data_IF_830178059573
#
_entry.id   IF_830178059573
#
_cell.length_a   1.000
_cell.length_b   1.000
_cell.length_c   1.000
_cell.angle_alpha   90.00
_cell.angle_beta   90.00
_cell.angle_gamma   90.00
#
_symmetry.space_group_name_H-M   'P 1'
#
loop_
_entity.id
_entity.type
_entity.pdbx_description
1 polymer ?
#
# COMPACT_ATOMS: atom_id res chain seq x y z
N UNK A 1 -19.50 69.95 35.75
CA UNK A 1 -19.58 68.72 36.31
C UNK A 1 -19.28 67.85 34.84
N UNK A 2 -17.73 67.55 34.16
CA UNK A 2 -17.94 66.58 32.53
C UNK A 2 -17.74 65.50 32.67
N UNK A 3 -19.05 64.65 32.32
CA UNK A 3 -19.04 63.31 32.45
C UNK A 3 -18.39 62.64 31.31
N UNK A 4 -16.98 62.28 31.58
CA UNK A 4 -16.04 61.57 30.51
C UNK A 4 -16.62 60.06 30.38
N UNK A 5 -17.24 60.17 28.88
CA UNK A 5 -17.87 58.51 28.62
C UNK A 5 -16.61 57.70 27.99
N UNK A 6 -16.31 56.95 29.09
CA UNK A 6 -15.70 55.71 28.23
C UNK A 6 -16.09 54.46 27.39
N UNK A 7 -15.78 54.58 26.05
CA UNK A 7 -15.99 53.82 24.80
C UNK A 7 -15.37 52.37 25.55
N UNK A 8 -15.78 51.68 26.01
CA UNK A 8 -15.02 50.16 25.59
C UNK A 8 -15.20 49.65 24.14
N UNK A 9 -14.35 49.49 23.59
CA UNK A 9 -14.48 49.33 22.42
C UNK A 9 -13.63 47.30 22.50
N UNK A 10 -14.50 46.22 22.60
CA UNK A 10 -14.61 44.99 22.48
C UNK A 10 -13.94 43.92 21.10
N UNK A 11 -12.61 44.07 21.21
CA UNK A 11 -11.90 42.98 20.32
C UNK A 11 -12.43 41.82 20.22
N UNK A 12 -13.36 41.44 19.35
CA UNK A 12 -13.94 39.83 19.13
C UNK A 12 -12.87 39.46 18.64
N UNK A 13 -12.22 38.39 18.69
CA UNK A 13 -10.75 37.81 18.36
C UNK A 13 -12.00 36.22 17.57
N UNK A 14 -11.97 36.32 16.65
CA UNK A 14 -12.18 35.45 15.81
C UNK A 14 -11.54 34.12 15.69
N UNK A 15 -11.88 33.39 16.66
CA UNK A 15 -10.78 32.12 16.78
C UNK A 15 -11.09 31.26 15.14
N UNK A 16 -10.49 31.28 14.11
CA UNK A 16 -11.14 30.78 12.86
C UNK A 16 -10.60 28.90 13.49
N UNK A 17 -11.29 28.24 13.47
CA UNK A 17 -10.91 26.36 13.44
C UNK A 17 -10.08 26.29 12.34
N UNK A 18 -9.13 25.99 12.72
CA UNK A 18 -7.91 24.86 11.46
C UNK A 18 -8.79 23.59 11.13
N UNK A 19 -9.50 23.38 10.94
CA UNK A 19 -10.09 22.52 10.11
C UNK A 19 -8.69 21.83 9.25
N UNK A 20 -8.10 20.63 10.14
CA UNK A 20 -7.07 19.95 10.18
C UNK A 20 -7.70 18.71 8.92
N UNK A 21 -7.73 18.98 7.90
CA UNK A 21 -7.91 18.22 6.85
C UNK A 21 -6.81 16.85 6.89
N UNK A 22 -7.32 15.74 7.78
CA UNK A 22 -6.64 14.59 8.24
C UNK A 22 -6.67 13.85 6.39
N UNK A 23 -5.66 13.99 5.56
CA UNK A 23 -5.83 13.40 4.59
C UNK A 23 -5.60 11.95 4.85
N UNK A 24 -6.81 11.24 3.76
CA UNK A 24 -6.90 9.73 3.99
C UNK A 24 -5.72 9.40 3.16
N UNK A 25 -4.87 8.39 4.30
CA UNK A 25 -4.49 7.54 4.40
C UNK A 25 -4.01 6.26 3.05
N UNK A 26 -3.84 6.84 1.76
CA UNK A 26 -3.25 5.80 0.68
C UNK A 26 -2.52 4.71 0.42
N UNK A 27 -2.97 3.68 0.38
CA UNK A 27 -2.13 2.53 -0.16
C UNK A 27 -0.81 3.01 -1.74
N UNK A 28 -1.08 3.85 -2.29
CA UNK A 28 -0.14 4.19 -3.42
C UNK A 28 1.22 4.65 -2.35
N UNK A 29 2.39 4.17 -3.49
CA UNK A 29 3.51 4.69 -3.08
C UNK A 29 4.23 3.29 -3.08
N UNK A 30 5.82 3.33 -2.47
CA UNK A 30 6.43 2.50 -2.19
C UNK A 30 5.98 1.69 -0.77
N UNK A 31 6.40 0.20 -0.64
CA UNK A 31 6.33 -0.58 0.45
C UNK A 31 7.27 -2.06 0.31
N UNK A 32 8.06 -1.73 1.69
CA UNK A 32 8.79 -3.11 1.69
C UNK A 32 8.20 -4.30 2.29
N UNK A 33 8.18 -5.32 1.11
CA UNK A 33 7.84 -6.51 1.50
C UNK A 33 8.01 -7.27 2.75
N UNK A 34 7.78 -7.89 3.77
CA UNK A 34 8.82 -8.85 4.74
C UNK A 34 8.30 -10.19 4.61
N UNK A 35 9.10 -10.93 4.09
CA UNK A 35 8.57 -12.28 4.27
C UNK A 35 8.40 -13.00 5.75
N UNK A 36 7.20 -13.19 5.96
CA UNK A 36 5.94 -13.65 7.18
C UNK A 36 6.82 -14.97 7.59
N UNK A 37 7.39 -15.70 6.85
CA UNK A 37 8.30 -16.74 7.55
C UNK A 37 9.30 -16.73 8.09
N UNK A 38 10.51 -15.58 7.43
CA UNK A 38 11.92 -15.59 8.09
C UNK A 38 11.72 -13.82 8.53
N UNK A 39 10.90 -13.26 8.30
CA UNK A 39 11.17 -12.33 8.57
C UNK A 39 11.73 -10.72 7.81
N UNK A 40 12.66 -11.57 7.16
CA UNK A 40 13.31 -11.22 5.52
C UNK A 40 12.41 -9.86 4.99
N UNK A 41 13.17 -8.63 5.18
CA UNK A 41 12.88 -7.81 3.75
C UNK A 41 13.09 -8.38 2.14
N UNK A 42 12.34 -8.50 1.52
CA UNK A 42 12.39 -9.40 0.28
C UNK A 42 12.43 -8.08 -1.09
N UNK A 43 11.79 -7.53 -1.13
CA UNK A 43 11.34 -6.05 -2.28
C UNK A 43 11.25 -5.11 -1.85
N UNK A 44 10.96 -4.23 -2.71
CA UNK A 44 10.38 -2.67 -2.54
C UNK A 44 9.04 -3.07 -4.08
N UNK A 45 7.67 -2.75 -3.51
CA UNK A 45 6.62 -3.09 -4.12
C UNK A 45 6.19 -1.92 -4.41
N UNK A 46 6.40 -1.15 -5.31
CA UNK A 46 5.62 0.44 -5.68
C UNK A 46 3.90 -0.09 -6.28
N UNK A 47 3.01 0.50 -5.60
CA UNK A 47 1.95 0.33 -5.59
C UNK A 47 1.10 1.87 -6.41
N UNK A 48 0.77 1.62 -7.51
CA UNK A 48 -0.13 3.04 -8.45
C UNK A 48 -1.50 2.34 -8.88
N UNK A 49 -1.92 3.09 -9.22
CA UNK A 49 -3.28 3.45 -10.25
C UNK A 49 -2.94 2.89 -11.68
N UNK A 50 -3.58 1.89 -11.73
CA UNK A 50 -3.55 1.60 -13.67
C UNK A 50 -4.69 2.16 -13.71
N UNK A 51 -4.76 2.41 -15.36
CA UNK A 51 -5.85 3.16 -16.59
C UNK A 51 -7.50 2.48 -16.11
N UNK A 52 -7.51 1.43 -15.88
CA UNK A 52 -8.96 1.30 -15.56
C UNK A 52 -9.42 1.68 -13.93
N UNK A 53 -8.40 2.45 -13.86
CA UNK A 53 -8.53 3.12 -12.30
C UNK A 53 -8.61 1.69 -10.75
N UNK A 54 -8.30 0.42 -10.77
CA UNK A 54 -7.66 -0.16 -10.21
C UNK A 54 -6.25 0.09 -9.44
N UNK A 55 -6.18 -0.84 -8.23
CA UNK A 55 -4.51 -1.03 -8.09
C UNK A 55 -3.73 -1.76 -8.53
N UNK A 56 -2.43 -1.51 -8.69
CA UNK A 56 -1.45 -2.06 -9.12
C UNK A 56 -0.80 -2.44 -8.23
N UNK A 57 0.69 -3.24 -8.01
CA UNK A 57 1.72 -3.46 -7.44
C UNK A 57 2.72 -3.98 -8.69
N UNK A 58 4.04 -3.32 -8.27
CA UNK A 58 4.92 -3.36 -9.55
C UNK A 58 6.78 -3.88 -8.49
N UNK A 59 7.32 -4.65 -8.52
CA UNK A 59 8.65 -5.02 -7.90
C UNK A 59 9.33 -4.11 -8.90
N UNK A 60 9.78 -3.17 -8.02
CA UNK A 60 10.69 -1.90 -8.44
C UNK A 60 12.48 -2.17 -7.98
N UNK A 61 12.47 -2.95 -6.69
CA UNK A 61 13.97 -3.54 -6.29
C UNK A 61 13.67 -4.74 -5.40
N UNK A 62 14.52 -5.56 -5.42
CA UNK A 62 15.31 -6.40 -5.11
C UNK A 62 15.89 -6.23 -3.50
N UNK A 63 15.94 -6.70 -2.78
CA UNK A 63 16.06 -6.43 -1.60
C UNK A 63 17.22 -7.94 -0.99
N UNK A 64 16.46 -9.01 -1.33
CA UNK A 64 17.10 -10.21 -0.81
C UNK A 64 16.51 -11.21 -1.85
N UNK A 65 17.27 -12.51 -2.31
CA UNK A 65 16.65 -13.42 -3.09
C UNK A 65 17.66 -14.68 -2.81
N UNK A 66 16.99 -16.10 -2.52
CA UNK A 66 18.02 -17.11 -2.85
C UNK A 66 18.41 -17.25 -3.76
N UNK A 67 18.13 -16.51 -5.06
CA UNK A 67 18.96 -16.97 -6.50
C UNK A 67 19.31 -15.78 -6.81
N UNK A 68 19.72 -15.21 -6.35
CA UNK A 68 20.98 -14.07 -6.44
C UNK A 68 20.39 -13.12 -6.27
N UNK A 69 20.84 -11.47 -6.89
CA UNK A 69 20.55 -10.31 -7.08
C UNK A 69 19.69 -9.98 -8.21
N UNK A 70 19.30 -10.81 -9.04
CA UNK A 70 18.77 -10.60 -10.30
C UNK A 70 17.61 -11.88 -10.62
N UNK A 71 16.71 -12.42 -9.32
CA UNK A 71 15.94 -13.72 -9.56
C UNK A 71 14.92 -13.32 -11.00
N UNK A 72 14.87 -14.47 -11.66
CA UNK A 72 13.57 -14.29 -12.84
C UNK A 72 12.51 -15.82 -12.18
N UNK A 73 11.19 -15.33 -13.03
CA UNK A 73 10.30 -16.43 -12.52
C UNK A 73 10.17 -17.10 -13.37
N UNK A 74 11.16 -18.29 -13.23
CA UNK A 74 11.40 -19.71 -13.38
C UNK A 74 10.23 -20.75 -13.46
N UNK A 75 9.59 -20.14 -11.97
CA UNK A 75 8.00 -21.21 -11.60
C UNK A 75 6.71 -20.24 -12.57
N UNK A 76 6.82 -19.24 -13.04
CA UNK A 76 5.44 -18.82 -13.68
C UNK A 76 5.26 -19.21 -15.30
N UNK A 77 4.08 -18.88 -15.36
CA UNK A 77 3.57 -19.27 -16.51
C UNK A 77 3.11 -18.33 -17.72
N UNK A 78 3.34 -18.62 -18.65
CA UNK A 78 2.57 -17.66 -19.44
C UNK A 78 3.56 -16.02 -20.05
N UNK A 79 3.09 -14.98 -20.13
CA UNK A 79 3.93 -13.80 -20.40
C UNK A 79 4.76 -13.75 -19.09
N UNK A 80 5.08 -14.25 -17.84
CA UNK A 80 5.68 -14.04 -16.76
C UNK A 80 6.64 -15.00 -16.46
N UNK A 81 6.83 -15.99 -17.15
CA UNK A 81 8.08 -17.46 -17.27
C UNK A 81 9.48 -16.76 -17.80
N UNK A 82 10.28 -17.38 -16.75
CA UNK A 82 11.48 -16.88 -17.34
C UNK A 82 11.77 -15.27 -16.90
N UNK A 83 10.94 -14.35 -17.22
CA UNK A 83 11.06 -12.90 -16.76
C UNK A 83 11.82 -12.57 -15.90
N UNK A 84 12.51 -11.47 -15.27
CA UNK A 84 13.10 -10.84 -14.51
C UNK A 84 12.17 -10.34 -13.60
N UNK A 85 12.06 -10.90 -11.82
CA UNK A 85 10.87 -10.19 -11.13
C UNK A 85 11.50 -8.60 -10.70
N UNK A 86 12.26 -8.22 -10.77
CA UNK A 86 12.05 -6.79 -10.85
C UNK A 86 11.65 -6.25 -12.52
N UNK A 87 10.61 -5.24 -12.03
CA UNK A 87 9.60 -4.78 -13.39
C UNK A 87 8.72 -5.43 -13.07
N UNK A 88 8.48 -6.75 -12.92
CA UNK A 88 6.78 -7.51 -12.66
C UNK A 88 5.90 -7.04 -12.03
N UNK A 89 4.89 -7.14 -12.39
CA UNK A 89 3.45 -6.65 -11.87
C UNK A 89 2.92 -7.74 -11.06
N UNK A 90 3.50 -8.14 -9.64
CA UNK A 90 3.06 -8.96 -8.51
C UNK A 90 1.40 -8.60 -8.21
N UNK A 91 1.09 -7.69 -8.72
CA UNK A 91 -0.49 -7.55 -7.97
C UNK A 91 -1.46 -6.46 -8.55
N UNK A 92 -2.36 -6.87 -9.14
CA UNK A 92 -3.53 -6.19 -9.57
C UNK A 92 -4.65 -5.99 -9.35
N UNK A 93 -5.64 -5.40 -10.33
CA UNK A 93 -7.65 -5.25 -10.02
C UNK A 93 -8.06 -5.38 -9.06
N UNK A 94 -7.05 -4.43 -7.85
CA UNK A 94 -7.70 -3.93 -6.60
C UNK A 94 -8.58 -3.11 -6.78
N UNK A 95 -9.75 -3.13 -5.95
CA UNK A 95 -10.75 -1.91 -6.23
C UNK A 95 -11.24 -1.65 -4.91
N UNK A 96 -11.30 0.02 -4.69
CA UNK A 96 -11.99 0.21 -2.92
C UNK A 96 -13.31 -0.63 -3.00
N UNK A 97 -12.89 -1.38 -1.42
CA UNK A 97 -14.29 -1.85 -0.76
C UNK A 97 -14.30 -1.62 0.57
N UNK A 98 -14.95 -0.66 1.62
CA UNK A 98 -15.38 -0.28 2.81
C UNK A 98 -13.86 -0.01 3.51
N UNK A 99 -13.07 0.67 3.26
CA UNK A 99 -12.09 0.69 3.83
C UNK A 99 -10.52 -0.40 3.68
N UNK A 100 -11.33 -1.32 2.60
CA UNK A 100 -10.27 -1.92 2.49
C UNK A 100 -10.03 -1.95 0.38
N UNK A 101 -9.04 -2.60 -0.05
CA UNK A 101 -9.20 -2.52 -1.30
C UNK A 101 -8.80 -4.32 -1.82
N UNK A 102 -10.00 -4.78 -2.30
CA UNK A 102 -10.64 -6.35 -2.38
C UNK A 102 -10.75 -6.71 -4.03
N UNK A 103 -11.05 -7.91 -4.11
CA UNK A 103 -11.14 -8.19 -5.42
C UNK A 103 -9.71 -8.68 -6.52
N UNK A 104 -8.51 -8.29 -6.45
CA UNK A 104 -7.05 -8.22 -6.43
C UNK A 104 -7.09 -9.45 -7.00
N UNK A 105 -5.57 -9.77 -7.18
CA UNK A 105 -4.73 -11.06 -7.90
C UNK A 105 -3.55 -10.44 -7.17
N UNK A 106 -2.84 -11.31 -6.49
CA UNK A 106 -1.32 -12.01 -6.31
C UNK A 106 -0.47 -12.52 -6.65
N UNK A 107 0.79 -12.60 -7.46
CA UNK A 107 1.21 -13.53 -7.92
C UNK A 107 2.71 -13.30 -6.93
N UNK A 108 2.86 -15.03 -6.46
CA UNK A 108 4.02 -15.31 -5.70
C UNK A 108 4.87 -15.89 -6.62
N UNK A 109 6.28 -14.91 -7.27
CA UNK A 109 7.01 -15.44 -7.96
C UNK A 109 7.86 -16.36 -7.42
N UNK A 110 8.55 -16.51 -6.11
CA UNK A 110 8.93 -18.00 -5.68
C UNK A 110 8.16 -19.11 -6.54
N UNK A 111 7.08 -19.35 -6.28
CA UNK A 111 6.22 -20.82 -6.41
C UNK A 111 5.67 -20.50 -7.64
N UNK A 112 5.64 -18.88 -8.69
CA UNK A 112 4.69 -18.89 -9.74
C UNK A 112 3.15 -19.41 -9.78
N UNK A 113 2.79 -19.31 -8.60
CA UNK A 113 1.01 -19.24 -8.43
C UNK A 113 0.58 -17.53 -8.56
N UNK A 114 -0.61 -17.78 -8.28
CA UNK A 114 -1.42 -16.65 -8.01
C UNK A 114 -2.72 -16.64 -7.43
N UNK A 115 -2.86 -15.84 -6.50
CA UNK A 115 -3.82 -15.99 -5.14
C UNK A 115 -5.21 -14.94 -5.48
N UNK A 116 -6.51 -14.98 -4.95
CA UNK A 116 -6.98 -14.08 -4.78
C UNK A 116 -6.64 -12.95 -3.69
N UNK A 117 -6.46 -11.19 -3.71
CA UNK A 117 -5.83 -10.44 -2.87
C UNK A 117 -6.88 -9.46 -2.64
N UNK A 118 -6.68 -9.15 -1.55
CA UNK A 118 -6.69 -7.97 -0.69
C UNK A 118 -5.81 -7.20 0.18
N UNK A 119 -6.13 -6.03 0.52
CA UNK A 119 -5.16 -5.12 0.98
C UNK A 119 -5.94 -4.37 1.84
N UNK A 120 -5.33 -3.93 2.86
CA UNK A 120 -5.83 -2.51 3.59
C UNK A 120 -4.41 -1.99 4.65
N UNK A 121 -4.42 -0.69 5.06
CA UNK A 121 -3.74 -0.09 6.00
C UNK A 121 -3.76 -0.10 7.06
N UNK A 122 -2.71 -0.60 7.77
CA UNK A 122 -2.66 -0.89 9.34
C UNK A 122 -2.01 0.49 9.77
N UNK A 123 -1.90 1.14 10.83
CA UNK A 123 -1.02 1.61 11.69
C UNK A 123 -0.95 2.98 11.40
N UNK A 124 -2.34 4.06 10.44
CA UNK A 124 -2.64 4.93 10.34
C UNK A 124 -1.58 5.17 8.80
N UNK A 125 -1.89 4.04 8.15
CA UNK A 125 -1.18 4.22 6.84
C UNK A 125 0.46 3.69 7.01
N UNK A 126 1.02 3.32 7.79
CA UNK A 126 2.90 3.11 8.30
C UNK A 126 2.72 1.78 7.63
N UNK A 127 1.84 0.64 7.54
CA UNK A 127 2.11 -0.35 7.34
C UNK A 127 0.82 -1.08 6.42
N UNK A 128 1.18 -1.92 5.46
CA UNK A 128 0.06 -2.24 4.12
C UNK A 128 -0.11 -3.87 4.82
N UNK A 129 -1.11 -4.71 5.23
CA UNK A 129 -1.67 -5.86 5.24
C UNK A 129 -1.87 -6.02 3.70
N UNK A 130 -1.30 -7.34 3.37
CA UNK A 130 -1.46 -8.02 1.79
C UNK A 130 -1.75 -9.32 2.40
N UNK A 131 -2.99 -9.66 1.90
CA UNK A 131 -3.71 -10.70 1.84
C UNK A 131 -3.61 -11.88 0.38
N UNK A 132 -3.00 -12.94 0.62
CA UNK A 132 -3.57 -13.96 -0.46
C UNK A 132 -3.99 -14.73 0.10
N UNK A 133 -5.45 -15.25 -0.68
CA UNK A 133 -6.30 -16.39 -0.08
C UNK A 133 -6.27 -17.32 -1.15
N UNK A 134 -6.68 -18.83 -0.58
CA UNK A 134 -6.91 -19.89 -1.66
C UNK A 134 -8.56 -20.55 -1.04
N UNK A 135 -9.58 -20.13 -1.27
CA UNK A 135 -11.08 -20.32 -0.85
C UNK A 135 -11.51 -19.65 0.42
N UNK A 136 -11.66 -19.79 1.30
CA UNK A 136 -11.76 -19.38 2.66
C UNK A 136 -10.40 -19.04 3.32
N UNK A 137 -9.27 -19.32 3.03
CA UNK A 137 -7.99 -19.44 3.96
C UNK A 137 -7.11 -18.05 3.24
N UNK A 138 -7.11 -17.41 4.05
CA UNK A 138 -5.86 -15.82 3.80
C UNK A 138 -4.80 -16.23 4.70
N UNK A 139 -3.46 -15.91 3.84
CA UNK A 139 -2.48 -15.42 4.36
C UNK A 139 -1.98 -14.32 4.67
N UNK A 140 -1.81 -13.44 5.15
CA UNK A 140 -1.74 -12.17 5.70
C UNK A 140 -0.05 -12.10 5.44
N UNK A 141 0.56 -10.62 4.62
CA UNK A 141 1.88 -10.51 4.70
C UNK A 141 1.78 -8.64 5.65
N UNK A 142 3.10 -8.58 6.13
CA UNK A 142 2.65 -6.72 6.51
C UNK A 142 4.18 -6.61 5.61
N UNK A 143 3.73 -5.74 4.95
CA UNK A 143 4.46 -4.98 4.46
C UNK A 143 4.33 -3.39 5.23
N UNK A 144 6.00 -2.64 5.02
CA UNK A 144 6.07 -1.48 6.00
C UNK A 144 6.66 -0.54 4.59
N UNK A 145 5.57 0.45 5.04
CA UNK A 145 5.91 2.07 4.29
C UNK A 145 6.90 2.50 3.82
N UNK A 146 7.45 2.28 2.58
CA UNK A 146 8.92 3.23 2.44
C UNK A 146 9.08 5.06 2.64
#
# INVERSE_FOLDING_TARGET
MRLTKILLTSLLLAVLPLSAFAQEASPLGKWKTIDDETGKAKSIVEITRAPDGTLRGTVVEILSSDKGPNPICDKCKGANKGKPVKGMTILWGLKPDGGEWTGGTVLDPAKGKTYKSKIELLEGGKKLGMSGCIAFFCRQQVWIRE
#
